data_IF_155680028539
#
_entry.id   IF_155680028539
#
_cell.length_a   1.000
_cell.length_b   1.000
_cell.length_c   1.000
_cell.angle_alpha   90.00
_cell.angle_beta   90.00
_cell.angle_gamma   90.00
#
_symmetry.space_group_name_H-M   'P 1'
#
loop_
_entity.id
_entity.type
_entity.pdbx_description
1 polymer ?
#
# COMPACT_ATOMS: atom_id res chain seq x y z
N UNK A 1 5.76 -38.22 0.28
CA UNK A 1 5.87 -36.32 -0.48
C UNK A 1 4.67 -35.95 0.06
N UNK A 2 4.95 -35.54 1.36
CA UNK A 2 4.04 -34.63 2.29
C UNK A 2 3.61 -33.34 1.52
N UNK A 3 2.26 -33.12 1.45
CA UNK A 3 1.71 -32.10 0.71
C UNK A 3 2.14 -30.68 1.90
N UNK A 4 2.40 -29.71 1.48
CA UNK A 4 2.23 -28.54 2.00
C UNK A 4 1.07 -27.76 2.29
N UNK A 5 0.38 -27.80 3.29
CA UNK A 5 -0.92 -26.95 3.54
C UNK A 5 -0.85 -25.30 2.75
N UNK A 6 -1.86 -25.22 1.83
CA UNK A 6 -1.89 -23.97 1.56
C UNK A 6 -2.35 -22.76 2.31
N UNK A 7 -2.21 -21.50 2.12
CA UNK A 7 -2.56 -20.44 2.91
C UNK A 7 -3.47 -20.37 3.47
N UNK A 8 -4.06 -20.36 4.43
CA UNK A 8 -5.35 -20.16 4.95
C UNK A 8 -6.06 -18.89 4.91
N UNK A 9 -6.35 -18.55 3.53
CA UNK A 9 -7.17 -16.75 3.56
C UNK A 9 -8.08 -16.46 4.28
N UNK A 10 -7.32 -15.67 5.36
CA UNK A 10 -9.14 -14.99 6.42
C UNK A 10 -10.19 -14.95 5.63
N UNK A 11 -11.41 -15.21 6.39
CA UNK A 11 -12.66 -14.59 5.36
C UNK A 11 -12.71 -13.14 5.62
N UNK A 12 -12.77 -12.95 4.40
CA UNK A 12 -13.58 -11.53 4.44
C UNK A 12 -14.72 -11.09 5.19
N UNK A 13 -14.82 -10.23 6.20
CA UNK A 13 -16.21 -10.05 7.14
C UNK A 13 -17.31 -9.64 6.58
N UNK A 14 -18.13 -10.34 6.64
CA UNK A 14 -19.87 -10.08 6.05
C UNK A 14 -19.68 -8.45 6.35
N UNK A 15 -20.37 -7.55 5.62
CA UNK A 15 -20.85 -6.41 6.10
C UNK A 15 -21.93 -6.43 6.34
N UNK A 16 -22.55 -6.15 7.26
CA UNK A 16 -23.95 -5.60 7.38
C UNK A 16 -25.07 -5.46 6.57
N UNK A 17 -25.93 -5.42 6.19
CA UNK A 17 -26.93 -5.76 5.54
C UNK A 17 -27.56 -4.23 5.44
N UNK A 18 -27.55 -3.19 4.18
CA UNK A 18 -27.91 -2.12 3.59
C UNK A 18 -29.36 -2.00 4.60
N UNK A 19 -29.13 -0.41 5.26
CA UNK A 19 -30.71 -0.28 5.67
C UNK A 19 -31.20 0.48 4.20
N UNK A 20 -32.87 -0.23 4.60
CA UNK A 20 -33.78 -0.13 3.31
C UNK A 20 -33.97 1.14 2.80
N UNK A 21 -33.77 2.06 2.06
CA UNK A 21 -33.68 3.31 1.59
C UNK A 21 -32.79 4.06 1.07
N UNK A 22 -31.93 4.32 -0.22
CA UNK A 22 -31.92 5.43 -1.20
C UNK A 22 -31.32 4.81 -2.41
N UNK A 23 -31.92 4.93 -3.32
CA UNK A 23 -31.21 4.61 -4.70
C UNK A 23 -30.70 5.88 -5.17
N UNK A 24 -29.73 6.14 -5.18
CA UNK A 24 -28.82 7.21 -6.10
C UNK A 24 -28.55 6.35 -7.39
N UNK A 25 -29.28 7.59 -8.07
CA UNK A 25 -29.52 7.16 -9.56
C UNK A 25 -28.02 7.28 -10.03
N UNK A 26 -27.20 6.31 -10.44
CA UNK A 26 -26.02 5.78 -11.29
C UNK A 26 -25.80 6.97 -12.29
N UNK A 27 -25.49 7.97 -12.10
CA UNK A 27 -24.94 8.71 -13.23
C UNK A 27 -24.53 7.86 -14.29
N UNK A 28 -25.07 7.24 -16.03
CA UNK A 28 -24.44 6.65 -16.85
C UNK A 28 -23.05 7.66 -17.19
N UNK A 29 -21.82 6.93 -17.23
CA UNK A 29 -20.91 8.09 -17.77
C UNK A 29 -21.08 7.87 -19.81
N UNK A 30 -20.84 9.14 -20.00
CA UNK A 30 -20.33 9.63 -21.49
C UNK A 30 -19.93 8.43 -22.41
N UNK A 31 -19.82 8.09 -23.32
CA UNK A 31 -18.85 7.14 -24.36
C UNK A 31 -17.84 8.05 -25.15
N UNK A 32 -17.23 8.09 -24.88
CA UNK A 32 -15.89 8.43 -25.87
C UNK A 32 -14.57 8.98 -24.98
N UNK A 33 -14.41 8.56 -23.48
CA UNK A 33 -13.28 8.92 -22.64
C UNK A 33 -12.15 7.81 -23.52
N UNK A 34 -11.43 8.26 -23.94
CA UNK A 34 -10.07 7.27 -24.66
C UNK A 34 -8.87 6.59 -23.21
N UNK A 35 -9.26 4.94 -23.15
CA UNK A 35 -9.42 4.38 -22.36
C UNK A 35 -7.38 5.01 -21.75
N UNK A 36 -7.65 5.44 -20.54
CA UNK A 36 -6.87 5.44 -20.06
C UNK A 36 -6.32 4.09 -19.23
N UNK A 37 -4.96 3.26 -19.68
CA UNK A 37 -4.86 1.73 -18.74
C UNK A 37 -4.78 2.56 -17.22
N UNK A 38 -6.00 2.56 -16.87
CA UNK A 38 -6.24 2.31 -15.33
C UNK A 38 -4.94 1.14 -14.67
N UNK A 39 -3.49 2.34 -14.21
CA UNK A 39 -2.75 1.34 -13.12
C UNK A 39 -3.87 1.74 -12.07
N UNK A 40 -3.15 0.77 -11.18
CA UNK A 40 -3.69 0.78 -9.74
C UNK A 40 -3.71 1.83 -9.03
N UNK A 41 -4.54 3.12 -9.07
CA UNK A 41 -4.47 4.17 -8.15
C UNK A 41 -3.19 4.67 -7.41
N UNK A 42 -2.52 3.66 -6.77
CA UNK A 42 -1.39 3.94 -5.62
C UNK A 42 0.05 4.10 -6.58
N UNK A 43 -0.12 3.44 -7.50
CA UNK A 43 1.00 2.97 -8.44
C UNK A 43 1.73 4.19 -9.51
N UNK A 44 0.79 4.82 -9.96
CA UNK A 44 0.59 5.80 -11.06
C UNK A 44 1.97 6.91 -10.73
N UNK A 45 1.07 7.54 -8.91
CA UNK A 45 1.93 8.68 -8.86
C UNK A 45 3.70 8.55 -8.24
N UNK A 46 3.41 7.15 -8.01
CA UNK A 46 5.33 6.92 -7.50
C UNK A 46 6.25 6.85 -8.55
N UNK A 47 6.05 6.35 -9.82
CA UNK A 47 6.70 6.34 -10.77
C UNK A 47 7.72 7.48 -11.08
N UNK A 48 6.92 8.55 -11.25
CA UNK A 48 7.97 9.72 -11.77
C UNK A 48 8.83 10.66 -10.63
N UNK A 49 8.43 10.31 -9.23
CA UNK A 49 8.90 10.46 -8.49
C UNK A 49 10.74 9.71 -7.71
N UNK A 50 10.39 8.23 -8.47
CA UNK A 50 11.14 7.71 -8.16
C UNK A 50 12.31 7.37 -9.55
N UNK A 51 11.73 7.28 -10.58
CA UNK A 51 12.63 7.49 -11.87
C UNK A 51 12.50 8.32 -12.69
N UNK A 52 12.01 9.96 -11.94
CA UNK A 52 12.63 11.02 -12.30
C UNK A 52 13.78 11.45 -11.26
N UNK A 53 14.08 10.47 -10.68
CA UNK A 53 15.44 11.44 -9.42
C UNK A 53 15.00 12.12 -8.55
N UNK A 54 13.45 12.30 -7.90
CA UNK A 54 13.48 12.86 -7.10
C UNK A 54 13.64 12.60 -5.45
N UNK A 55 13.50 11.80 -5.32
CA UNK A 55 13.82 10.75 -4.18
C UNK A 55 15.26 10.82 -3.95
N UNK A 56 15.94 10.54 -5.13
CA UNK A 56 17.43 10.70 -5.14
C UNK A 56 18.01 12.16 -4.81
N UNK A 57 17.19 13.06 -5.48
CA UNK A 57 17.79 14.84 -5.19
C UNK A 57 17.04 14.90 -3.60
N UNK A 58 16.52 14.64 -3.12
CA UNK A 58 15.80 14.61 -2.16
C UNK A 58 15.51 14.04 -1.12
N UNK A 59 16.97 13.37 -0.22
CA UNK A 59 17.06 12.27 0.61
C UNK A 59 15.75 12.10 1.61
N UNK A 60 15.72 13.13 2.39
CA UNK A 60 14.96 13.20 3.57
C UNK A 60 13.17 13.74 2.91
N UNK A 61 13.17 13.90 1.76
CA UNK A 61 11.65 13.41 1.52
C UNK A 61 10.99 12.57 2.15
N UNK A 62 9.92 12.44 2.54
CA UNK A 62 8.96 11.79 3.44
C UNK A 62 7.63 11.82 2.35
N UNK A 63 7.20 10.73 1.76
CA UNK A 63 5.96 10.76 1.36
C UNK A 63 4.90 9.61 1.67
N UNK A 64 4.27 9.97 1.82
CA UNK A 64 2.37 9.11 2.56
C UNK A 64 1.67 8.93 1.55
N UNK A 65 1.77 7.71 0.91
CA UNK A 65 0.41 7.45 -0.01
C UNK A 65 -0.75 6.86 0.72
N UNK A 66 -1.66 8.15 0.86
CA UNK A 66 -2.69 8.21 1.79
C UNK A 66 -3.95 7.01 1.19
N UNK A 67 -4.58 6.21 1.72
CA UNK A 67 -5.60 5.53 1.39
C UNK A 67 -5.82 4.95 -0.39
N UNK A 68 -4.66 4.23 -0.01
CA UNK A 68 -4.31 3.80 -1.65
C UNK A 68 -4.16 2.24 -1.62
N UNK A 69 -4.56 1.47 0.02
CA UNK A 69 -4.15 0.28 0.40
C UNK A 69 -2.53 0.15 0.33
N UNK A 70 -1.79 -1.06 0.14
CA UNK A 70 -0.57 -1.60 0.20
C UNK A 70 0.12 -2.67 -0.20
N UNK A 71 -0.93 -4.11 -0.71
CA UNK A 71 -0.61 -4.95 -1.64
C UNK A 71 -0.01 -4.69 -2.92
N UNK A 72 0.23 -3.37 -3.32
CA UNK A 72 0.89 -2.74 -4.58
C UNK A 72 2.33 -2.90 -4.43
N UNK A 73 2.75 -2.67 -3.94
CA UNK A 73 3.78 -1.93 -2.84
C UNK A 73 5.04 -3.32 -3.68
N UNK A 74 5.06 -3.93 -3.60
CA UNK A 74 5.81 -5.47 -3.69
C UNK A 74 5.90 -5.58 -5.04
N UNK A 75 4.91 -5.54 -5.79
CA UNK A 75 5.00 -5.31 -7.29
C UNK A 75 5.21 -4.05 -8.26
N UNK A 76 4.76 -3.42 -7.23
CA UNK A 76 5.63 -1.92 -7.36
C UNK A 76 6.83 -1.86 -7.94
N UNK A 77 7.52 -1.94 -6.51
CA UNK A 77 8.80 -2.38 -6.16
C UNK A 77 9.58 -2.83 -7.44
N UNK A 78 9.21 -4.26 -8.00
CA UNK A 78 9.81 -5.22 -8.35
C UNK A 78 10.11 -4.63 -10.10
N UNK A 79 8.54 -4.16 -10.46
CA UNK A 79 8.40 -3.63 -11.52
C UNK A 79 9.47 -2.45 -11.87
N UNK A 80 9.37 -1.28 -11.20
CA UNK A 80 10.10 -0.54 -10.68
C UNK A 80 12.14 -1.00 -10.93
N UNK A 81 12.35 -1.48 -10.47
CA UNK A 81 13.27 -2.55 -10.19
C UNK A 81 14.21 -2.62 -11.73
N UNK A 82 13.14 -3.50 -12.30
CA UNK A 82 13.34 -4.45 -13.46
C UNK A 82 13.01 -2.83 -15.06
N UNK A 83 11.98 -1.80 -14.57
CA UNK A 83 12.49 -1.03 -15.76
C UNK A 83 13.83 -0.28 -15.62
N UNK A 84 14.02 0.20 -14.09
CA UNK A 84 15.57 0.60 -14.40
C UNK A 84 16.70 -0.47 -14.59
N UNK A 85 16.64 -1.35 -14.35
CA UNK A 85 17.52 -2.20 -15.28
C UNK A 85 17.21 -2.12 -16.53
N UNK A 86 16.28 -2.29 -17.22
CA UNK A 86 16.32 -1.95 -18.75
C UNK A 86 16.32 -0.59 -19.45
N UNK A 87 16.78 0.23 -18.42
CA UNK A 87 16.83 1.41 -18.81
C UNK A 87 17.95 1.62 -18.88
N UNK A 88 18.79 1.21 -18.30
CA UNK A 88 20.46 0.97 -18.13
C UNK A 88 21.03 0.47 -19.49
N UNK A 89 20.69 -0.51 -19.57
CA UNK A 89 20.89 -1.78 -20.51
C UNK A 89 20.63 -1.15 -21.77
N UNK A 90 20.07 -0.34 -22.51
CA UNK A 90 19.21 0.76 -23.74
C UNK A 90 19.88 1.83 -23.37
N UNK A 91 19.91 2.47 -22.68
CA UNK A 91 20.70 4.04 -22.34
C UNK A 91 21.81 3.47 -21.93
N UNK A 92 23.03 2.98 -21.45
CA UNK A 92 24.00 2.90 -21.09
C UNK A 92 24.21 3.54 -19.72
N UNK A 93 23.28 4.34 -19.42
CA UNK A 93 23.02 5.42 -18.30
C UNK A 93 21.81 5.61 -17.58
N UNK A 94 21.75 5.51 -16.49
CA UNK A 94 21.24 5.54 -15.21
C UNK A 94 21.29 6.92 -14.41
N UNK A 95 20.17 7.44 -13.92
CA UNK A 95 20.22 9.02 -13.68
C UNK A 95 19.79 8.56 -11.96
N UNK A 96 19.70 7.30 -11.21
CA UNK A 96 19.81 6.99 -9.92
C UNK A 96 21.30 6.18 -9.44
N UNK A 97 21.52 6.67 -8.18
CA UNK A 97 22.67 5.74 -7.79
C UNK A 97 22.13 4.40 -7.14
N UNK A 98 21.06 4.11 -6.39
CA UNK A 98 20.64 3.18 -5.73
C UNK A 98 19.24 2.80 -6.70
N UNK A 99 18.63 1.12 -6.65
CA UNK A 99 17.45 0.77 -7.01
C UNK A 99 16.51 1.19 -6.98
N UNK A 100 15.24 1.55 -7.52
CA UNK A 100 14.37 2.07 -7.20
C UNK A 100 13.51 1.47 -5.86
N UNK A 101 13.91 0.13 -5.67
CA UNK A 101 12.97 -0.44 -4.55
C UNK A 101 13.79 -0.24 -3.36
N UNK A 102 14.94 0.42 -3.37
CA UNK A 102 15.72 0.93 -1.96
C UNK A 102 15.40 2.35 -2.07
N UNK A 103 15.01 3.47 -2.57
CA UNK A 103 14.40 4.62 -2.71
C UNK A 103 12.93 4.09 -1.95
N UNK A 104 12.31 3.55 -2.18
CA UNK A 104 10.47 3.28 -2.06
C UNK A 104 11.17 3.20 -0.32
N UNK A 105 11.79 1.99 -0.28
CA UNK A 105 11.66 1.40 1.45
C UNK A 105 12.31 2.84 2.41
N UNK A 106 13.23 3.45 1.61
CA UNK A 106 13.81 4.63 2.46
C UNK A 106 12.61 5.41 2.61
N UNK A 107 12.01 6.77 1.84
CA UNK A 107 10.95 7.57 2.00
C UNK A 107 9.48 7.38 1.48
N UNK A 108 8.98 6.40 1.08
CA UNK A 108 7.71 5.56 0.51
C UNK A 108 6.85 5.04 2.06
N UNK A 109 6.21 5.61 2.52
CA UNK A 109 4.97 5.34 3.09
C UNK A 109 3.49 4.95 2.90
N UNK A 110 2.88 4.00 2.75
CA UNK A 110 1.40 3.79 2.66
C UNK A 110 0.24 3.18 3.82
N UNK A 111 -0.70 4.02 3.27
CA UNK A 111 -1.73 3.18 4.79
C UNK A 111 -2.63 2.41 3.92
N UNK A 112 -3.29 1.73 4.69
CA UNK A 112 -4.26 0.64 4.33
C UNK A 112 -5.76 1.08 4.97
N UNK A 113 -6.69 0.07 4.88
CA UNK A 113 -7.81 0.08 5.68
C UNK A 113 -8.26 -0.93 5.84
N UNK A 114 -8.74 -1.82 4.46
CA UNK A 114 -9.36 -3.33 5.07
C UNK A 114 -8.57 -4.17 3.87
N UNK A 115 -7.29 -3.84 3.62
CA UNK A 115 -6.06 -5.10 3.07
C UNK A 115 -6.00 -6.54 3.57
N UNK A 116 -6.35 -7.25 4.42
CA UNK A 116 -5.82 -8.68 4.42
C UNK A 116 -4.83 -9.34 3.52
N UNK A 117 -4.95 -8.87 2.25
CA UNK A 117 -3.74 -9.96 1.34
C UNK A 117 -2.66 -9.11 1.27
N UNK A 118 -2.45 -8.09 2.05
CA UNK A 118 -0.80 -7.41 1.90
C UNK A 118 -0.38 -8.32 3.15
N UNK A 119 -0.48 -9.30 3.54
CA UNK A 119 0.08 -10.09 4.95
C UNK A 119 0.52 -10.96 3.83
N UNK A 120 0.24 -11.72 2.55
CA UNK A 120 0.88 -11.99 1.93
C UNK A 120 2.04 -11.94 1.16
N UNK A 121 2.16 -10.31 0.98
CA UNK A 121 3.47 -9.72 0.63
C UNK A 121 4.44 -8.74 1.53
N UNK A 122 4.52 -9.24 3.13
CA UNK A 122 4.82 -8.61 4.31
C UNK A 122 6.54 -8.64 4.66
N UNK A 123 6.31 -10.14 3.89
CA UNK A 123 8.23 -10.67 3.84
C UNK A 123 8.52 -9.75 2.82
N UNK A 124 8.21 -9.92 1.67
CA UNK A 124 8.76 -8.71 0.61
C UNK A 124 9.02 -7.40 0.82
N UNK A 125 8.31 -6.76 1.48
CA UNK A 125 8.34 -5.14 1.81
C UNK A 125 9.08 -4.90 2.62
N UNK A 126 8.15 -5.55 3.80
CA UNK A 126 8.65 -5.00 5.50
C UNK A 126 7.26 -4.17 5.96
N UNK A 127 7.42 -4.46 7.39
CA UNK A 127 6.54 -3.64 8.28
C UNK A 127 6.81 -2.48 8.82
N UNK A 128 7.79 -1.43 7.99
CA UNK A 128 8.14 -0.67 8.31
C UNK A 128 8.03 0.90 7.40
N UNK A 129 7.29 0.24 6.75
CA UNK A 129 6.86 1.58 5.39
C UNK A 129 5.71 1.30 5.38
N UNK A 130 4.37 0.65 6.31
CA UNK A 130 2.70 0.12 5.80
C UNK A 130 2.36 1.04 7.55
N UNK A 131 1.36 1.53 7.41
CA UNK A 131 0.82 2.01 8.33
C UNK A 131 -0.85 1.53 8.43
N UNK A 132 -1.50 1.25 9.54
CA UNK A 132 -2.65 1.00 9.19
C UNK A 132 -3.93 2.32 9.51
N UNK A 133 -4.93 2.99 8.41
CA UNK A 133 -5.77 3.44 9.09
C UNK A 133 -7.17 3.10 9.11
N UNK A 134 -8.07 4.03 10.09
CA UNK A 134 -9.09 4.12 10.61
C UNK A 134 -10.02 4.42 9.01
N UNK A 135 -9.54 5.90 8.76
CA UNK A 135 -10.07 6.07 7.16
C UNK A 135 -11.51 7.09 7.89
N UNK A 136 -12.10 6.95 9.08
CA UNK A 136 -13.13 7.94 9.91
C UNK A 136 -13.41 9.04 9.70
N UNK A 137 -14.53 9.50 9.02
CA UNK A 137 -16.08 8.61 8.99
C UNK A 137 -16.16 8.02 7.89
N UNK A 138 -14.96 7.45 6.70
CA UNK A 138 -15.78 7.19 5.61
C UNK A 138 -16.40 6.01 5.21
N UNK A 139 -17.14 5.85 4.29
CA UNK A 139 -17.83 4.66 3.97
C UNK A 139 -16.82 3.18 3.80
N UNK A 140 -15.89 3.41 3.45
CA UNK A 140 -14.59 2.55 4.04
C UNK A 140 -14.39 1.89 5.20
N UNK A 141 -14.31 3.24 6.10
CA UNK A 141 -13.66 2.75 7.26
C UNK A 141 -14.49 1.34 8.36
N UNK A 142 -13.56 1.12 8.85
CA UNK A 142 -13.99 -0.54 9.46
C UNK A 142 -14.62 0.09 11.01
N UNK A 143 -14.78 1.55 11.78
CA UNK A 143 -15.40 1.84 12.70
C UNK A 143 -16.72 1.52 12.95
N UNK A 144 -17.07 1.13 14.37
CA UNK A 144 -16.68 0.78 15.07
C UNK A 144 -16.18 -0.46 14.89
N UNK A 145 -15.64 -0.65 15.11
CA UNK A 145 -15.03 -2.61 15.08
C UNK A 145 -13.67 -2.51 14.84
N UNK A 146 -12.82 -1.14 14.90
CA UNK A 146 -11.53 -1.07 14.38
C UNK A 146 -10.57 -1.95 15.35
N UNK A 147 -10.97 -1.69 16.66
CA UNK A 147 -9.81 -3.00 17.37
C UNK A 147 -10.37 -4.35 17.26
N UNK A 148 -11.12 -4.72 17.02
CA UNK A 148 -11.85 -6.08 16.36
C UNK A 148 -10.95 -6.46 15.43
N UNK A 149 -10.81 -5.90 14.17
CA UNK A 149 -10.08 -5.80 12.87
C UNK A 149 -8.80 -6.14 13.31
N UNK A 150 -7.86 -5.14 14.02
CA UNK A 150 -6.93 -5.20 14.09
C UNK A 150 -6.40 -6.06 15.18
N UNK A 151 -6.98 -6.95 15.84
CA UNK A 151 -7.09 -7.78 16.51
C UNK A 151 -6.75 -8.98 15.73
N UNK A 152 -8.15 -9.64 14.83
CA UNK A 152 -8.20 -10.50 13.83
C UNK A 152 -7.41 -10.56 12.57
N UNK A 153 -7.26 -9.54 12.41
CA UNK A 153 -5.98 -9.28 10.94
C UNK A 153 -4.66 -9.62 11.10
N UNK A 154 -4.33 -9.36 12.38
CA UNK A 154 -3.12 -9.15 12.85
C UNK A 154 -2.30 -10.24 13.59
N UNK A 155 -3.45 -11.24 13.90
CA UNK A 155 -3.35 -12.33 15.02
C UNK A 155 -1.85 -13.61 14.39
N UNK A 156 -1.49 -13.77 13.26
CA UNK A 156 -0.70 -14.25 13.03
C UNK A 156 0.89 -13.13 12.58
N UNK A 157 0.89 -11.86 13.05
CA UNK A 157 1.76 -11.50 13.27
C UNK A 157 2.99 -11.11 14.66
N UNK A 158 3.91 -11.11 14.68
CA UNK A 158 5.06 -11.36 15.92
C UNK A 158 4.25 -9.62 15.98
N UNK A 159 4.45 -9.16 17.77
CA UNK A 159 4.31 -8.08 18.45
C UNK A 159 5.14 -7.06 17.69
N UNK A 160 6.41 -7.35 17.27
CA UNK A 160 7.33 -5.79 16.58
C UNK A 160 6.61 -5.96 15.49
N UNK A 161 6.22 -6.64 14.57
CA UNK A 161 5.61 -6.20 13.52
C UNK A 161 4.07 -5.09 13.44
N UNK A 162 3.31 -6.26 14.10
CA UNK A 162 2.07 -5.49 14.81
C UNK A 162 2.02 -4.13 15.45
N UNK A 163 3.03 -4.08 16.14
CA UNK A 163 3.41 -2.34 16.97
C UNK A 163 3.42 -1.30 15.87
N UNK A 164 5.18 -1.77 15.06
CA UNK A 164 4.86 -1.51 13.59
C UNK A 164 3.90 -0.53 13.33
N UNK A 165 3.21 -1.23 12.39
CA UNK A 165 2.03 -1.53 11.75
C UNK A 165 1.09 -0.41 12.05
N UNK A 166 0.67 -0.43 13.81
CA UNK A 166 -0.51 0.41 14.14
C UNK A 166 -0.06 1.36 14.58
N UNK A 167 0.98 1.49 15.20
CA UNK A 167 1.85 2.77 15.68
C UNK A 167 3.13 3.24 15.58
N UNK A 168 4.34 2.73 15.53
CA UNK A 168 5.48 3.18 15.50
C UNK A 168 6.03 3.90 14.45
N UNK A 169 5.52 3.33 13.25
CA UNK A 169 5.84 4.11 11.79
C UNK A 169 4.55 5.40 11.98
N UNK A 170 3.73 5.29 12.33
CA UNK A 170 2.89 6.76 12.25
C UNK A 170 3.63 7.29 13.48
N UNK A 171 4.11 7.20 14.32
CA UNK A 171 4.95 7.97 15.30
C UNK A 171 6.17 8.38 14.80
N UNK A 172 6.80 7.73 14.34
CA UNK A 172 8.20 8.00 13.38
C UNK A 172 8.09 9.44 12.42
N UNK A 173 6.94 8.68 11.68
CA UNK A 173 6.73 10.31 10.43
C UNK A 173 5.99 11.01 10.92
N UNK A 174 5.18 11.12 11.19
CA UNK A 174 4.42 12.10 12.41
C UNK A 174 4.87 12.69 13.05
N UNK A 175 6.39 11.96 14.08
CA UNK A 175 7.09 12.94 14.93
C UNK A 175 6.04 13.27 16.00
N UNK A 176 5.44 12.35 16.43
CA UNK A 176 4.31 12.07 17.62
C UNK A 176 4.85 11.66 18.70
N UNK A 177 5.37 12.47 20.29
CA UNK A 177 5.93 11.44 21.30
C UNK A 177 4.90 10.40 21.13
N UNK A 178 6.33 9.54 22.28
CA UNK A 178 5.74 8.03 22.39
C UNK A 178 6.07 7.97 23.90
#
# INVERSE_FOLDING_TARGET
>A
MDGCPGPQHAAVPAYPDRPPGNRRRFLQGEPGAPGLHAAPRGGALNRGLVLGGVLERFPKLTIVSAENDVAWMPYFMWRMDFAHGRIGALSGETKLSLKPSEYIKRQVYATFINEPVFLDGLHRYGADNIMWSSDYPHTAAIWPRSQEFIKETFSGLSEANRRKIVHDTAARVYRIEQ
#
